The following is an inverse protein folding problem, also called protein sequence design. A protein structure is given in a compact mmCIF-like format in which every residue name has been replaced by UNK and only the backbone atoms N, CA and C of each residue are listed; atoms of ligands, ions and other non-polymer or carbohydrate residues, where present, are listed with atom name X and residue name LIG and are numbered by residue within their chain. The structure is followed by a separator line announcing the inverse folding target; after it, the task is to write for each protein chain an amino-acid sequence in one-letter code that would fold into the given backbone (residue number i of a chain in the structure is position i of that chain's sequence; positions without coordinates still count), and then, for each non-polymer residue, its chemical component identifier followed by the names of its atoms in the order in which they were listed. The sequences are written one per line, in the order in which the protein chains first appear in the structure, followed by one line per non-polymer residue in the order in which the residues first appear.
data_IF_142155348825
#
_entry.id   IF_142155348825
#
_cell.length_a   1.000
_cell.length_b   1.000
_cell.length_c   1.000
_cell.angle_alpha   90.00
_cell.angle_beta   90.00
_cell.angle_gamma   90.00
#
_symmetry.space_group_name_H-M   'P 1'
#
loop_
_entity.id
_entity.type
_entity.pdbx_description
1 polymer ?
#
# COMPACT_ATOMS: atom_id res chain seq x y z
N UNK A 1 23.32 -39.04 -39.84
CA UNK A 1 23.24 -38.49 -38.48
C UNK A 1 22.19 -37.19 -38.87
N UNK A 2 21.44 -37.03 -38.92
CA UNK A 2 20.38 -35.60 -38.30
C UNK A 2 19.18 -35.72 -38.44
N UNK A 3 18.57 -36.30 -37.46
CA UNK A 3 17.29 -36.43 -36.91
C UNK A 3 16.95 -34.82 -36.70
N UNK A 4 15.79 -34.31 -37.36
CA UNK A 4 14.95 -33.55 -37.12
C UNK A 4 14.25 -33.59 -36.26
N UNK A 5 14.03 -32.95 -34.73
CA UNK A 5 13.16 -33.11 -33.54
C UNK A 5 12.16 -31.75 -34.05
N UNK A 6 10.73 -32.40 -34.21
CA UNK A 6 9.86 -31.77 -34.11
C UNK A 6 9.62 -30.77 -32.47
N UNK A 7 9.49 -29.49 -32.89
CA UNK A 7 9.15 -28.85 -31.65
C UNK A 7 7.55 -28.88 -31.82
N UNK A 8 6.72 -29.64 -31.04
CA UNK A 8 4.99 -29.68 -31.18
C UNK A 8 5.16 -28.35 -29.97
N UNK A 9 4.41 -27.23 -30.45
CA UNK A 9 4.04 -25.21 -29.94
C UNK A 9 2.90 -26.22 -28.77
N UNK A 10 3.09 -26.64 -27.36
CA UNK A 10 2.04 -26.36 -27.05
C UNK A 10 0.66 -25.25 -26.54
N UNK A 11 -0.06 -25.31 -27.08
CA UNK A 11 -1.06 -24.55 -27.37
C UNK A 11 -1.59 -24.43 -25.80
N UNK A 12 -1.53 -22.87 -25.02
CA UNK A 12 -1.81 -22.58 -24.11
C UNK A 12 -3.12 -22.15 -23.98
N UNK A 13 -4.49 -23.02 -24.11
CA UNK A 13 -5.51 -23.00 -23.62
C UNK A 13 -5.91 -22.27 -22.83
N UNK A 14 -6.51 -20.94 -22.84
CA UNK A 14 -7.40 -20.11 -21.62
C UNK A 14 -8.68 -20.62 -20.90
N UNK A 15 -8.14 -21.18 -20.09
CA UNK A 15 -9.40 -21.07 -18.73
C UNK A 15 -9.43 -19.93 -18.32
N UNK A 16 -11.13 -19.77 -18.68
CA UNK A 16 -12.01 -18.82 -17.54
C UNK A 16 -10.96 -18.30 -16.23
N UNK A 17 -10.56 -17.39 -16.56
CA UNK A 17 -9.62 -15.91 -15.88
C UNK A 17 -10.24 -15.45 -13.99
N UNK A 18 -10.18 -16.93 -13.27
CA UNK A 18 -10.57 -16.08 -11.81
C UNK A 18 -8.74 -15.37 -12.12
N UNK A 19 -8.72 -14.34 -11.63
CA UNK A 19 -7.71 -13.78 -11.21
C UNK A 19 -6.88 -14.22 -10.04
N UNK A 20 -5.18 -14.85 -10.20
CA UNK A 20 -4.79 -15.35 -9.03
C UNK A 20 -4.37 -14.36 -8.08
N UNK A 21 -4.57 -15.21 -7.14
CA UNK A 21 -3.71 -13.89 -5.54
C UNK A 21 -2.81 -13.11 -5.89
N UNK A 22 -2.78 -12.05 -5.57
CA UNK A 22 -1.26 -11.18 -5.82
C UNK A 22 -0.40 -11.85 -5.06
N UNK A 23 1.08 -12.06 -5.44
CA UNK A 23 1.93 -11.93 -4.65
C UNK A 23 2.51 -11.03 -3.48
N UNK A 24 2.37 -9.80 -3.91
CA UNK A 24 2.50 -9.12 -3.48
C UNK A 24 1.34 -7.91 -3.10
N UNK A 25 1.56 -6.70 -2.41
CA UNK A 25 0.10 -6.30 -2.54
C UNK A 25 1.19 -4.55 -1.95
N UNK A 26 1.30 -3.29 -2.97
CA UNK A 26 1.98 -2.01 -2.93
C UNK A 26 1.06 -1.30 -2.77
N UNK A 27 1.07 -0.36 -2.16
CA UNK A 27 0.58 1.09 -1.82
C UNK A 27 1.94 1.97 -1.66
N UNK A 28 2.13 3.00 -3.11
CA UNK A 28 3.09 4.18 -3.10
C UNK A 28 2.13 5.19 -3.78
N UNK A 29 2.87 6.48 -3.02
CA UNK A 29 2.04 7.49 -3.93
C UNK A 29 3.56 8.55 -3.72
N UNK A 30 3.72 9.30 -4.88
CA UNK A 30 4.52 10.49 -4.18
C UNK A 30 3.92 11.83 -3.70
N UNK A 31 4.55 12.30 -3.01
CA UNK A 31 4.00 13.54 -1.91
C UNK A 31 4.01 14.30 -2.91
N UNK A 32 2.91 15.61 -2.53
CA UNK A 32 2.56 16.64 -3.27
C UNK A 32 3.07 17.83 -2.73
N UNK A 33 4.05 17.66 -1.98
CA UNK A 33 5.46 18.74 -1.77
C UNK A 33 6.58 17.94 -1.16
N UNK A 34 7.80 18.32 -1.13
CA UNK A 34 8.82 17.81 -1.22
C UNK A 34 8.84 17.89 0.45
N UNK A 35 8.97 16.57 1.19
CA UNK A 35 9.04 16.23 2.73
C UNK A 35 10.81 15.90 2.84
N UNK A 36 10.80 17.22 4.11
CA UNK A 36 12.33 16.46 4.75
C UNK A 36 11.57 16.20 6.27
N UNK A 37 11.25 16.97 6.81
CA UNK A 37 10.74 16.25 8.13
C UNK A 37 10.12 15.07 8.23
N UNK A 38 10.61 14.19 9.12
CA UNK A 38 10.06 12.37 9.87
C UNK A 38 8.66 12.59 10.03
N UNK A 39 8.57 13.27 10.63
CA UNK A 39 6.87 13.39 11.13
C UNK A 39 5.93 13.28 9.91
N UNK A 40 5.80 14.20 8.92
CA UNK A 40 4.91 14.15 7.79
C UNK A 40 4.72 12.74 6.92
N UNK A 41 6.24 12.14 7.09
CA UNK A 41 6.38 10.84 6.19
C UNK A 41 6.04 9.49 6.84
N UNK A 42 6.37 9.94 8.40
CA UNK A 42 5.20 8.76 9.14
C UNK A 42 3.99 8.58 9.19
N UNK A 43 3.23 10.16 9.08
CA UNK A 43 1.55 9.85 8.73
C UNK A 43 1.40 9.17 7.35
N UNK A 44 2.15 9.68 6.30
CA UNK A 44 2.15 9.47 4.90
C UNK A 44 2.24 7.84 4.88
N UNK A 45 3.27 7.10 5.37
CA UNK A 45 3.54 5.60 5.85
C UNK A 45 2.60 5.03 6.56
N UNK A 46 1.98 5.68 7.64
CA UNK A 46 0.63 4.55 8.21
C UNK A 46 -0.91 4.78 7.29
N UNK A 47 -1.03 5.84 6.79
CA UNK A 47 -1.86 5.96 5.62
C UNK A 47 -2.05 5.28 4.17
N UNK A 48 -0.60 4.47 3.86
CA UNK A 48 -0.33 3.89 2.52
C UNK A 48 -0.13 2.35 3.32
N UNK A 49 -0.25 1.87 5.13
CA UNK A 49 -0.27 0.89 5.27
C UNK A 49 -1.72 0.41 5.62
N UNK A 50 -1.75 1.24 6.29
CA UNK A 50 -3.59 1.04 5.97
C UNK A 50 -4.35 0.61 4.94
N UNK A 51 -3.49 1.50 4.40
CA UNK A 51 -4.62 1.12 3.09
C UNK A 51 -4.33 0.04 2.03
N UNK A 52 -2.88 -0.66 2.39
CA UNK A 52 -2.46 -1.97 2.00
C UNK A 52 -2.73 -2.93 2.77
N UNK A 53 -3.15 -3.00 4.01
CA UNK A 53 -3.86 -3.64 5.27
C UNK A 53 -5.24 -3.68 4.35
N UNK A 54 -6.19 -3.47 3.93
CA UNK A 54 -7.43 -3.01 3.27
C UNK A 54 -7.54 -3.74 2.05
N UNK A 55 -6.42 -3.74 1.23
CA UNK A 55 -6.35 -4.29 -0.05
C UNK A 55 -5.95 -5.89 0.43
N UNK A 56 -5.33 -6.47 1.47
CA UNK A 56 -4.89 -7.31 1.56
C UNK A 56 -5.93 -8.24 2.15
N UNK A 57 -7.26 -7.22 3.05
CA UNK A 57 -7.91 -8.37 3.87
C UNK A 57 -9.19 -8.23 3.18
N UNK A 58 -9.21 -7.44 1.69
CA UNK A 58 -10.18 -7.19 0.42
C UNK A 58 -9.32 -8.95 -0.16
N UNK A 59 -8.39 -9.46 -0.43
CA UNK A 59 -7.57 -10.58 -0.58
C UNK A 59 -7.68 -11.70 -0.06
N UNK A 60 -8.44 -11.53 1.32
CA UNK A 60 -8.29 -12.66 2.35
C UNK A 60 -7.09 -13.19 2.51
N UNK A 61 -5.79 -12.84 2.56
CA UNK A 61 -4.51 -12.80 2.47
C UNK A 61 -3.78 -12.41 3.43
N UNK A 62 -2.09 -12.96 4.76
CA UNK A 62 -1.82 -12.40 5.47
C UNK A 62 -0.49 -11.91 4.79
N UNK A 63 0.26 -11.29 5.58
CA UNK A 63 1.20 -10.93 5.17
C UNK A 63 2.36 -11.16 6.32
N UNK A 64 3.34 -11.52 6.01
CA UNK A 64 4.84 -12.13 7.08
C UNK A 64 5.61 -10.75 6.74
N UNK A 65 5.80 -10.16 5.75
CA UNK A 65 7.30 -9.11 5.78
C UNK A 65 6.47 -7.90 5.28
N UNK A 66 6.84 -6.89 5.28
CA UNK A 66 6.79 -5.31 5.10
C UNK A 66 7.88 -4.85 5.19
N UNK A 67 7.88 -4.01 3.54
CA UNK A 67 8.80 -3.44 2.96
C UNK A 67 8.71 -2.41 3.28
N UNK A 68 9.25 -1.20 3.49
CA UNK A 68 9.01 0.05 3.70
C UNK A 68 10.29 0.82 2.64
N UNK A 69 10.07 1.46 1.71
CA UNK A 69 11.12 2.28 1.11
C UNK A 69 10.60 3.64 1.02
N UNK A 70 11.65 4.60 1.13
CA UNK A 70 11.53 6.21 0.67
C UNK A 70 12.74 6.77 -0.62
N UNK A 71 12.57 7.70 -0.94
CA UNK A 71 13.38 8.41 -2.08
C UNK A 71 13.41 9.80 -2.31
N UNK A 72 13.85 10.87 -3.01
CA UNK A 72 14.27 11.97 -3.49
C UNK A 72 13.77 11.94 -4.98
N UNK A 73 13.23 12.78 -5.67
CA UNK A 73 13.00 12.99 -6.75
C UNK A 73 14.46 12.54 -7.39
N UNK A 74 14.34 12.35 -8.91
CA UNK A 74 15.09 11.69 -9.56
C UNK A 74 16.02 12.97 -11.00
N UNK A 75 14.97 14.04 -10.96
CA UNK A 75 15.11 14.66 -11.95
C UNK A 75 15.51 16.29 -11.48
N UNK A 76 16.07 16.42 -10.26
CA UNK A 76 16.81 17.55 -10.03
C UNK A 76 18.18 17.53 -9.63
N UNK A 77 19.05 17.80 -10.43
CA UNK A 77 20.36 17.23 -10.58
C UNK A 77 21.09 17.90 -9.16
N UNK A 78 20.58 19.25 -8.85
CA UNK A 78 20.98 20.44 -7.85
C UNK A 78 20.44 19.44 -6.28
N UNK A 79 20.25 18.48 -6.28
CA UNK A 79 19.53 17.73 -4.72
C UNK A 79 20.23 16.48 -4.44
N UNK A 80 20.67 16.64 -3.30
CA UNK A 80 21.14 15.00 -2.98
C UNK A 80 20.65 13.90 -3.42
N UNK A 81 20.79 12.71 -4.12
CA UNK A 81 19.75 11.82 -4.72
C UNK A 81 20.19 10.72 -3.46
N UNK A 82 19.14 10.16 -2.89
CA UNK A 82 18.58 9.23 -1.87
C UNK A 82 17.65 8.42 -2.31
N UNK A 83 17.83 7.02 -1.97
CA UNK A 83 16.49 5.88 -2.19
C UNK A 83 17.10 4.41 -1.11
N UNK A 84 16.42 4.57 -0.21
CA UNK A 84 16.49 3.75 0.24
C UNK A 84 14.86 2.57 0.99
N UNK A 85 15.46 1.26 1.30
CA UNK A 85 13.93 0.42 2.05
C UNK A 85 14.81 -0.72 2.94
N UNK A 86 13.93 -1.12 3.46
CA UNK A 86 14.28 -1.92 4.49
C UNK A 86 13.32 -3.03 4.29
N UNK A 87 13.23 -4.22 5.10
CA UNK A 87 12.11 -5.24 4.94
C UNK A 87 12.26 -5.58 6.33
N UNK A 88 11.08 -5.41 7.23
CA UNK A 88 10.52 -5.63 8.10
C UNK A 88 9.83 -7.23 8.59
N UNK A 89 10.16 -7.99 9.46
CA UNK A 89 9.33 -9.40 9.39
C UNK A 89 8.39 -8.92 10.39
N UNK A 90 7.51 -9.47 10.42
CA UNK A 90 5.93 -9.56 11.17
C UNK A 90 6.62 -10.56 12.40
N UNK A 91 5.87 -10.57 13.97
CA UNK A 91 6.04 -11.86 14.41
C UNK A 91 5.50 -12.90 14.21
N UNK A 92 4.36 -12.95 13.36
CA UNK A 92 3.62 -13.89 12.59
C UNK A 92 2.69 -13.75 11.35
N UNK A 93 2.36 -14.12 10.31
CA UNK A 93 1.51 -13.34 9.39
C UNK A 93 0.61 -13.20 9.53
N UNK A 94 0.22 -11.51 9.55
CA UNK A 94 -1.13 -10.70 9.74
C UNK A 94 -1.86 -9.91 8.66
N UNK A 95 -2.71 -9.68 8.99
CA UNK A 95 -3.83 -8.57 8.05
C UNK A 95 -3.91 -7.21 9.08
N UNK A 96 -3.51 -7.84 10.57
CA UNK A 96 -3.71 -5.94 11.26
C UNK A 96 -3.01 -4.94 11.02
N UNK A 97 -3.82 -3.65 10.73
CA UNK A 97 -3.08 -2.51 9.92
C UNK A 97 -2.34 -2.17 11.30
N UNK A 98 -2.68 -2.37 12.64
CA UNK A 98 -1.84 -1.35 13.49
C UNK A 98 -0.69 -2.62 13.73
N UNK A 99 -0.31 -3.47 13.71
CA UNK A 99 0.91 -4.21 13.40
C UNK A 99 1.98 -4.29 12.11
N UNK A 100 1.14 -4.02 10.99
CA UNK A 100 1.89 -3.50 9.91
C UNK A 100 2.01 -2.32 9.97
N UNK A 101 1.36 -0.97 10.09
CA UNK A 101 1.50 -0.06 10.72
C UNK A 101 2.78 0.72 10.90
N UNK A 102 2.64 -0.04 12.97
CA UNK A 102 3.86 -0.14 13.06
C UNK A 102 5.19 -0.29 13.08
N UNK A 103 5.26 -1.64 12.41
CA UNK A 103 6.54 -2.34 11.43
C UNK A 103 6.95 -1.71 10.49
N UNK A 104 6.34 -0.49 9.74
CA UNK A 104 6.60 0.55 8.60
C UNK A 104 7.06 1.74 8.96
N UNK A 105 6.43 1.52 10.36
CA UNK A 105 6.88 3.22 11.12
C UNK A 105 8.57 3.17 11.14
N UNK A 106 9.05 1.74 12.36
CA UNK A 106 10.10 1.36 12.57
C UNK A 106 11.01 1.24 11.49
N UNK A 107 10.80 0.97 10.75
CA UNK A 107 11.70 0.93 9.50
C UNK A 107 12.02 1.69 8.51
N UNK A 108 10.89 2.76 8.77
CA UNK A 108 10.77 4.28 7.80
C UNK A 108 12.26 4.83 8.86
N UNK A 109 11.68 4.75 10.46
CA UNK A 109 12.96 5.31 11.41
C UNK A 109 14.30 4.90 10.96
N UNK A 110 14.22 3.59 10.75
CA UNK A 110 15.60 2.90 10.69
C UNK A 110 16.34 3.41 9.03
N UNK A 111 15.90 4.17 7.68
CA UNK A 111 16.03 3.91 6.95
C UNK A 111 15.83 5.61 6.69
N UNK A 112 15.57 6.37 6.93
CA UNK A 112 15.37 7.87 7.31
C UNK A 112 16.99 8.56 7.57
N UNK A 113 16.97 9.72 6.70
CA UNK A 113 18.22 10.79 7.22
C UNK A 113 17.59 11.75 6.85
N UNK A 114 18.15 12.80 7.91
CA UNK A 114 18.12 14.03 7.66
C UNK A 114 18.78 14.75 6.11
N UNK A 115 18.55 15.94 5.86
CA UNK A 115 18.90 16.51 4.90
C UNK A 115 18.76 16.26 3.39
N UNK A 116 17.84 15.63 2.93
CA UNK A 116 17.04 15.03 1.75
C UNK A 116 15.98 15.43 1.62
N UNK A 117 15.81 15.37 0.46
CA UNK A 117 14.06 16.21 -0.04
C UNK A 117 13.24 14.73 -0.52
N UNK A 118 12.92 14.21 0.40
CA UNK A 118 12.31 12.92 -0.15
C UNK A 118 10.65 13.11 -0.91
N UNK A 119 10.44 12.59 -1.99
CA UNK A 119 9.19 12.83 -2.78
C UNK A 119 8.77 11.76 -3.06
N UNK A 120 8.83 10.37 -2.39
CA UNK A 120 8.04 9.26 -3.16
C UNK A 120 8.05 8.58 -1.64
N UNK A 121 7.15 7.78 -1.03
CA UNK A 121 7.34 6.98 -0.25
C UNK A 121 6.06 5.28 -0.38
N UNK A 122 6.70 4.59 -0.26
CA UNK A 122 6.46 2.66 -0.53
C UNK A 122 6.36 1.96 0.54
N UNK A 123 4.96 1.56 0.83
CA UNK A 123 4.84 0.43 1.46
C UNK A 123 4.61 -1.09 0.58
N UNK A 124 5.01 -2.21 1.07
CA UNK A 124 5.09 -3.55 -0.08
C UNK A 124 4.86 -4.27 0.96
N UNK A 125 3.58 -5.04 0.62
CA UNK A 125 3.26 -6.50 1.87
C UNK A 125 4.20 -7.94 0.75
N UNK A 126 4.42 -8.31 1.15
CA UNK A 126 5.25 -9.24 0.83
C UNK A 126 5.10 -10.78 1.37
N UNK A 127 5.58 -11.78 0.97
CA UNK A 127 5.27 -13.65 1.67
C UNK A 127 3.88 -13.12 1.88
N UNK A 128 2.90 -13.30 1.17
CA UNK A 128 1.32 -13.31 1.03
C UNK A 128 1.40 -15.08 1.44
N UNK A 129 0.06 -14.91 2.10
CA UNK A 129 -0.57 -16.76 2.17
C UNK A 129 -1.39 -16.59 3.09
N UNK A 130 -2.53 -17.22 2.36
CA UNK A 130 -3.99 -17.50 2.91
C UNK A 130 -4.08 -18.06 4.37
N UNK A 131 -4.99 -17.61 4.87
CA UNK A 131 -5.88 -18.07 6.24
C UNK A 131 -5.66 -19.78 6.32
N UNK A 132 -4.71 -20.50 7.16
CA UNK A 132 -5.00 -22.01 6.60
C UNK A 132 -3.91 -22.98 6.32
N UNK A 133 -3.05 -21.62 4.94
CA UNK A 133 -1.77 -22.21 3.95
C UNK A 133 -0.37 -22.30 5.22
N UNK A 134 -0.03 -21.69 6.19
CA UNK A 134 0.59 -21.29 7.12
C UNK A 134 0.37 -22.72 8.60
N UNK A 135 1.46 -23.36 8.77
CA UNK A 135 1.26 -24.35 9.81
C UNK A 135 1.97 -23.65 10.80
N UNK A 136 0.69 -23.42 12.13
CA UNK A 136 1.50 -22.38 13.80
C UNK A 136 1.98 -23.80 13.98
N UNK A 137 3.07 -23.19 14.63
CA UNK A 137 3.82 -23.91 15.83
C UNK A 137 2.57 -23.83 17.71
N UNK A 138 2.69 -25.11 17.67
CA UNK A 138 1.38 -25.36 18.95
C UNK A 138 1.96 -24.27 19.71
N UNK A 139 2.80 -23.67 19.71
CA UNK A 139 3.53 -22.35 20.82
C UNK A 139 3.29 -21.02 20.15
N UNK A 140 3.40 -20.91 18.24
CA UNK A 140 3.36 -19.52 17.82
C UNK A 140 2.72 -18.66 18.26
N UNK A 141 3.06 -17.57 18.09
CA UNK A 141 1.94 -16.49 18.50
C UNK A 141 1.07 -16.39 17.21
N UNK A 142 -0.48 -16.33 17.49
CA UNK A 142 -1.04 -16.29 15.86
C UNK A 142 -1.91 -14.74 16.27
N UNK A 143 -2.69 -14.40 15.03
CA UNK A 143 -3.32 -13.49 14.98
C UNK A 143 -4.59 -13.89 16.37
N UNK A 144 -5.29 -13.08 17.01
CA UNK A 144 -6.23 -13.39 17.76
C UNK A 144 -7.44 -13.24 17.59
N UNK A 145 -8.59 -13.81 17.62
CA UNK A 145 -9.50 -13.89 16.67
C UNK A 145 -9.93 -12.33 17.24
N UNK A 146 -10.15 -11.45 18.59
CA UNK A 146 -10.82 -10.08 18.64
C UNK A 146 -9.95 -9.34 18.04
N UNK A 147 -8.47 -9.61 17.62
CA UNK A 147 -8.08 -8.33 16.40
C UNK A 147 -8.79 -8.53 15.10
N UNK A 148 -9.50 -9.60 14.33
CA UNK A 148 -9.93 -10.28 13.22
C UNK A 148 -11.11 -9.81 13.05
N UNK A 149 -11.87 -9.81 14.19
CA UNK A 149 -13.39 -8.88 14.84
C UNK A 149 -13.20 -7.46 14.80
N UNK A 150 -12.08 -7.03 15.19
CA UNK A 150 -11.86 -5.21 15.19
C UNK A 150 -11.58 -5.13 13.59
N UNK A 151 -10.71 -5.63 12.95
CA UNK A 151 -10.41 -5.34 11.03
C UNK A 151 -11.70 -5.45 10.51
N UNK A 152 -12.62 -6.57 10.84
CA UNK A 152 -13.69 -6.46 10.42
C UNK A 152 -14.31 -5.22 10.28
N UNK A 153 -14.60 -5.06 11.48
CA UNK A 153 -15.28 -3.99 12.25
C UNK A 153 -14.67 -2.32 11.68
N UNK A 154 -13.78 -2.34 11.69
CA UNK A 154 -13.01 -1.27 10.48
C UNK A 154 -13.33 -1.17 9.51
N UNK A 155 -13.04 -1.91 8.63
CA UNK A 155 -13.68 -2.13 7.21
C UNK A 155 -14.93 -2.13 6.65
N UNK A 156 -16.00 -2.97 7.63
CA UNK A 156 -17.38 -2.21 7.33
C UNK A 156 -17.59 -0.94 7.67
N UNK A 157 -17.24 -0.15 8.39
CA UNK A 157 -17.81 1.26 8.51
C UNK A 157 -16.90 1.59 7.42
N UNK A 158 -15.64 1.36 7.17
CA UNK A 158 -15.04 2.49 5.99
C UNK A 158 -16.07 2.54 5.21
N UNK A 159 -16.26 0.87 4.54
CA UNK A 159 -17.26 0.32 3.13
C UNK A 159 -18.23 1.21 3.46
N UNK A 160 -19.21 1.56 4.57
CA UNK A 160 -20.76 2.01 4.50
C UNK A 160 -20.33 3.69 4.52
N UNK A 161 -19.40 4.44 5.04
CA UNK A 161 -19.51 5.87 5.42
C UNK A 161 -18.42 6.29 4.77
N UNK A 162 -17.60 5.36 3.71
CA UNK A 162 -16.87 6.28 2.71
C UNK A 162 -15.22 6.04 3.39
N UNK A 163 -14.83 5.85 2.66
CA UNK A 163 -13.12 5.95 2.35
C UNK A 163 -12.18 6.66 3.26
N UNK A 164 -11.56 6.33 4.40
CA UNK A 164 -10.62 7.15 5.48
C UNK A 164 -11.85 7.72 6.37
N UNK A 165 -12.76 6.86 6.88
CA UNK A 165 -13.89 7.36 8.27
C UNK A 165 -13.25 7.23 9.25
N UNK A 166 -12.48 5.60 9.38
CA UNK A 166 -11.65 5.63 10.33
C UNK A 166 -10.28 4.82 9.87
N UNK A 167 -9.32 5.30 10.43
CA UNK A 167 -7.86 5.75 9.89
C UNK A 167 -6.82 5.57 11.15
N UNK A 168 -5.88 5.06 10.90
CA UNK A 168 -4.94 4.87 12.27
C UNK A 168 -5.08 6.76 12.80
N UNK A 169 -4.86 7.08 13.79
CA UNK A 169 -4.33 8.25 14.68
C UNK A 169 -3.51 8.98 14.42
N UNK A 170 -2.41 8.97 13.80
CA UNK A 170 -1.51 9.16 12.94
C UNK A 170 -2.03 10.31 12.00
N UNK A 171 -3.53 9.87 11.26
CA UNK A 171 -3.20 10.01 9.86
C UNK A 171 -4.57 11.39 10.10
N UNK A 172 -4.09 12.20 9.84
CA UNK A 172 -4.96 13.47 9.83
C UNK A 172 -5.87 13.64 8.45
N UNK A 173 -7.24 14.06 8.72
CA UNK A 173 -8.43 14.54 7.53
C UNK A 173 -7.30 15.08 6.56
N UNK A 174 -6.80 15.91 5.90
CA UNK A 174 -6.09 17.24 5.55
C UNK A 174 -5.10 17.42 5.64
N UNK A 175 -4.04 16.03 5.14
CA UNK A 175 -2.68 16.12 4.91
C UNK A 175 -1.86 16.95 4.00
N UNK A 176 -0.91 18.01 4.47
CA UNK A 176 -0.56 18.80 3.44
C UNK A 176 0.40 17.86 2.40
N UNK A 177 0.99 16.53 3.11
CA UNK A 177 1.67 15.39 1.87
C UNK A 177 0.89 15.21 0.66
N UNK A 178 -0.61 15.05 1.04
CA UNK A 178 -1.55 14.67 -0.41
C UNK A 178 -0.92 14.81 -1.76
N UNK A 179 -0.79 13.96 -2.34
CA UNK A 179 -0.97 14.03 -3.81
C UNK A 179 -1.63 15.35 -4.36
N UNK A 180 -1.14 16.39 -4.96
CA UNK A 180 -1.77 17.43 -5.56
C UNK A 180 -2.45 17.29 -6.83
N UNK A 181 -3.89 17.54 -6.95
CA UNK A 181 -4.79 17.35 -8.04
C UNK A 181 -5.26 18.49 -8.69
N UNK A 182 -3.84 19.49 -8.44
CA UNK A 182 -4.33 20.91 -9.31
C UNK A 182 -4.26 20.73 -10.91
N UNK A 183 -3.71 19.51 -11.15
CA UNK A 183 -3.44 19.43 -12.71
C UNK A 183 -4.71 18.33 -12.98
N UNK A 184 -5.97 18.39 -12.46
CA UNK A 184 -6.66 17.47 -12.74
C UNK A 184 -7.86 17.47 -13.22
N UNK A 185 -7.67 17.02 -14.85
CA UNK A 185 -9.07 17.22 -15.56
C UNK A 185 -10.29 17.45 -15.04
N UNK A 186 -11.41 18.49 -15.60
CA UNK A 186 -12.62 18.34 -15.04
C UNK A 186 -13.23 17.30 -14.96
N UNK A 187 -13.96 16.96 -14.00
CA UNK A 187 -14.92 15.86 -13.23
C UNK A 187 -16.26 15.74 -14.12
N UNK A 188 -16.13 16.13 -15.27
CA UNK A 188 -17.66 16.66 -16.04
C UNK A 188 -18.44 15.43 -16.09
N UNK A 189 -18.36 13.75 -15.51
CA UNK A 189 -18.72 12.88 -15.60
C UNK A 189 -19.54 12.57 -14.13
N UNK A 190 -19.00 13.16 -12.81
CA UNK A 190 -18.75 12.60 -11.96
C UNK A 190 -19.13 13.87 -10.83
N UNK A 191 -19.03 14.77 -11.55
CA UNK A 191 -19.45 16.27 -10.52
C UNK A 191 -19.95 17.21 -11.26
N UNK A 192 -21.30 17.13 -10.41
CA UNK A 192 -22.37 18.19 -11.49
C UNK A 192 -22.07 19.83 -11.37
N UNK A 193 -21.23 19.84 -10.03
CA UNK A 193 -20.55 21.35 -9.83
C UNK A 193 -19.59 21.53 -11.25
N UNK A 194 -18.95 20.52 -11.62
CA UNK A 194 -17.69 20.63 -12.67
C UNK A 194 -18.38 20.90 -14.10
N UNK A 195 -19.76 20.73 -14.32
CA UNK A 195 -20.42 20.61 -15.44
C UNK A 195 -20.35 22.06 -16.53
N UNK A 196 -20.21 22.48 -17.58
CA UNK A 196 -20.67 23.75 -18.30
C UNK A 196 -21.68 23.88 -18.08
N UNK A 197 -21.49 25.41 -17.63
CA UNK A 197 -22.54 26.45 -17.56
C UNK A 197 -22.84 26.97 -18.82
N UNK A 198 -23.98 26.79 -19.20
CA UNK A 198 -24.56 28.11 -20.42
C UNK A 198 -25.32 29.09 -19.35
N UNK A 199 -25.48 30.45 -19.76
CA UNK A 199 -26.16 31.04 -19.44
C UNK A 199 -26.73 31.61 -20.78
N UNK A 200 -28.04 31.57 -20.50
CA UNK A 200 -28.87 32.37 -21.89
C UNK A 200 -29.86 33.56 -21.36
N UNK A 201 -29.42 34.46 -22.42
CA UNK A 201 -29.81 35.86 -22.06
C UNK A 201 -31.56 36.11 -22.13
#
# INVERSE_FOLDING_TARGET
MGSKLLQVKGKLENQSGVASPKQEICCSRMFGKRLRELEPIKEAVAAYAARASEKLRAQQSLCKRVRISIRTGMFNPDEPKFAKGVVCELPYPTDDTRYITRAAIAGLEHIYREGFSFSKAEVLLMDLCQRGEYTDDLFAQTQSAASERVMGVLDAINAKWGRNTLRPGRVTTAPDWSTRREMMSQSFTTKLDQLWVVRCN
#
